data_IF_146108224190
#
_entry.id   IF_146108224190
#
_cell.length_a   1.000
_cell.length_b   1.000
_cell.length_c   1.000
_cell.angle_alpha   90.00
_cell.angle_beta   90.00
_cell.angle_gamma   90.00
#
_symmetry.space_group_name_H-M   'P 1'
#
loop_
_entity.id
_entity.type
_entity.pdbx_description
1 polymer ?
#
# COMPACT_ATOMS: atom_id res chain seq x y z
N UNK A 1 2.94 21.95 10.55
CA UNK A 1 1.27 21.44 10.35
C UNK A 1 1.09 20.42 10.51
N UNK A 2 0.09 20.00 11.06
CA UNK A 2 -0.11 18.38 11.68
C UNK A 2 -0.26 17.86 10.17
N UNK A 3 -0.04 16.39 10.01
CA UNK A 3 0.12 15.84 8.95
C UNK A 3 -1.39 15.45 8.17
N UNK A 4 -1.55 15.63 6.67
CA UNK A 4 -2.25 15.14 5.94
C UNK A 4 -2.93 14.12 6.36
N UNK A 5 -3.96 13.25 6.68
CA UNK A 5 -4.81 11.92 6.93
C UNK A 5 -5.51 11.84 5.75
N UNK A 6 -6.41 11.06 5.52
CA UNK A 6 -6.90 10.47 4.69
C UNK A 6 -8.44 11.60 4.20
N UNK A 7 -8.98 11.94 5.84
CA UNK A 7 -9.73 12.85 5.53
C UNK A 7 -9.57 14.22 4.82
N UNK A 8 -8.33 15.15 4.82
CA UNK A 8 -7.70 15.99 4.64
C UNK A 8 -7.52 15.53 3.48
N UNK A 9 -6.55 14.17 2.71
CA UNK A 9 -6.71 14.32 1.13
C UNK A 9 -8.01 14.32 0.67
N UNK A 10 -9.47 13.32 0.73
CA UNK A 10 -10.50 13.18 0.27
C UNK A 10 -11.08 15.07 0.67
N UNK A 11 -10.58 15.93 1.61
CA UNK A 11 -11.00 16.98 1.28
C UNK A 11 -10.52 17.87 0.45
N UNK A 12 -9.21 17.50 0.05
CA UNK A 12 -8.24 18.42 -1.15
C UNK A 12 -8.82 18.08 -2.29
N UNK A 13 -9.25 16.55 -2.48
CA UNK A 13 -9.77 15.88 -4.08
C UNK A 13 -10.55 16.90 -4.14
N UNK A 14 -11.99 16.69 -3.57
CA UNK A 14 -13.17 17.52 -3.50
C UNK A 14 -13.07 18.97 -3.44
N UNK A 15 -12.22 19.63 -2.43
CA UNK A 15 -11.93 21.27 -3.27
C UNK A 15 -10.99 21.59 -4.68
N UNK A 16 -10.95 21.16 -5.26
CA UNK A 16 -10.18 21.19 -6.88
C UNK A 16 -10.73 20.30 -7.69
N UNK A 17 -11.77 20.41 -8.01
CA UNK A 17 -12.56 19.69 -9.43
C UNK A 17 -12.22 20.19 -10.77
N UNK A 18 -11.48 20.92 -10.99
CA UNK A 18 -11.03 21.14 -12.18
C UNK A 18 -8.98 20.24 -12.16
N UNK A 19 -8.93 20.24 -11.20
CA UNK A 19 -7.14 19.72 -10.87
C UNK A 19 -7.88 18.07 -10.91
N UNK A 20 -9.13 17.65 -10.25
CA UNK A 20 -9.18 16.10 -10.12
C UNK A 20 -10.33 15.57 -10.35
N UNK A 21 -10.55 16.22 -11.75
CA UNK A 21 -12.15 16.42 -12.86
C UNK A 21 -12.39 14.55 -12.38
N UNK A 22 -14.30 14.24 -12.44
CA UNK A 22 -14.67 13.37 -12.87
C UNK A 22 -16.03 12.66 -12.10
N UNK A 23 -16.67 11.54 -11.97
CA UNK A 23 -17.56 11.39 -11.91
C UNK A 23 -17.75 11.16 -9.97
N UNK A 24 -16.97 10.73 -9.43
CA UNK A 24 -16.48 10.99 -7.86
C UNK A 24 -16.77 12.57 -7.17
N UNK A 25 -16.53 13.92 -8.06
CA UNK A 25 -16.85 14.42 -7.53
C UNK A 25 -18.36 15.11 -7.28
N UNK A 26 -19.17 14.21 -7.78
CA UNK A 26 -20.46 14.26 -7.85
C UNK A 26 -21.21 13.04 -6.53
N UNK A 27 -22.03 13.29 -5.55
CA UNK A 27 -22.98 11.96 -5.46
C UNK A 27 -22.94 10.79 -6.17
N UNK A 28 -23.26 9.70 -6.52
CA UNK A 28 -23.21 8.44 -6.90
C UNK A 28 -24.60 8.01 -6.74
N UNK A 29 -25.14 7.39 -7.32
CA UNK A 29 -26.07 6.30 -7.26
C UNK A 29 -25.39 4.99 -7.07
N UNK A 30 -25.87 4.36 -5.86
CA UNK A 30 -25.07 2.96 -5.41
C UNK A 30 -25.97 1.88 -6.24
N UNK A 31 -24.78 0.52 -6.93
CA UNK A 31 -25.30 -0.19 -7.52
C UNK A 31 -26.76 -0.82 -7.05
N UNK A 32 -26.66 -1.23 -5.80
CA UNK A 32 -27.92 -1.57 -5.18
C UNK A 32 -28.88 -0.74 -4.85
N UNK A 33 -30.60 -0.82 -5.63
CA UNK A 33 -31.43 0.17 -5.55
C UNK A 33 -31.97 0.23 -4.11
N UNK A 34 -31.81 -0.51 -2.94
CA UNK A 34 -32.07 -0.56 -1.81
C UNK A 34 -30.93 0.68 -0.71
N UNK A 35 -29.90 0.84 -1.45
CA UNK A 35 -29.14 1.66 -0.56
C UNK A 35 -29.02 3.03 -1.00
N UNK A 36 -29.39 4.73 -0.58
CA UNK A 36 -28.98 5.90 -0.62
C UNK A 36 -28.05 6.06 -0.89
N UNK A 37 -27.94 7.22 -1.91
CA UNK A 37 -26.76 7.84 -2.62
C UNK A 37 -26.24 8.54 -1.76
N UNK A 38 -24.64 8.06 -1.43
CA UNK A 38 -24.00 8.71 -0.34
C UNK A 38 -23.33 9.90 -1.35
N UNK A 39 -22.94 10.96 0.20
CA UNK A 39 -22.29 12.14 -0.25
C UNK A 39 -20.81 12.08 -1.10
N UNK A 40 -19.89 12.56 -1.56
CA UNK A 40 -18.91 12.59 -2.21
C UNK A 40 -17.79 12.49 -1.20
N UNK A 41 -17.78 13.38 0.10
CA UNK A 41 -17.21 13.08 1.38
C UNK A 41 -16.94 11.38 1.93
N UNK A 42 -18.13 11.30 2.21
CA UNK A 42 -18.20 9.33 2.81
C UNK A 42 -18.36 8.41 1.53
N UNK A 43 -18.60 8.54 0.01
CA UNK A 43 -17.87 8.11 -1.36
C UNK A 43 -16.31 7.99 -1.18
N UNK A 44 -15.67 8.67 -1.42
CA UNK A 44 -14.15 8.60 -1.19
C UNK A 44 -13.78 7.91 -0.35
N UNK A 45 -13.77 8.54 1.08
CA UNK A 45 -13.97 8.08 2.32
C UNK A 45 -14.22 6.19 2.44
N UNK A 46 -15.65 5.72 2.00
CA UNK A 46 -15.72 4.29 2.14
C UNK A 46 -14.82 3.71 0.89
N UNK A 47 -14.52 4.36 -0.06
CA UNK A 47 -13.89 3.72 -1.61
C UNK A 47 -12.38 3.65 -1.01
N UNK A 48 -12.00 4.32 -0.37
CA UNK A 48 -10.44 4.51 0.53
C UNK A 48 -10.55 3.30 1.66
N UNK A 49 -11.62 3.09 2.52
CA UNK A 49 -11.78 1.89 3.06
C UNK A 49 -11.57 0.60 2.34
N UNK A 50 -12.40 0.61 1.55
CA UNK A 50 -12.82 -0.84 0.57
C UNK A 50 -11.24 -1.51 0.21
N UNK A 51 -10.54 -0.32 -0.46
CA UNK A 51 -9.42 -0.19 -1.00
C UNK A 51 -8.84 -0.85 -0.61
N UNK A 52 -8.81 -0.29 1.04
CA UNK A 52 -7.33 -0.92 1.85
C UNK A 52 -7.77 -2.68 2.38
N UNK A 53 -9.14 -2.92 2.49
CA UNK A 53 -9.57 -4.05 2.59
C UNK A 53 -9.22 -4.99 2.13
N UNK A 54 -9.16 -4.79 0.51
CA UNK A 54 -8.74 -5.40 -0.96
C UNK A 54 -7.31 -5.66 -0.30
N UNK A 55 -6.46 -4.52 -0.66
CA UNK A 55 -4.85 -4.17 -0.12
C UNK A 55 -4.92 -5.53 0.89
N UNK A 56 -5.43 -5.19 2.03
CA UNK A 56 -4.87 -6.19 3.10
C UNK A 56 -5.07 -7.60 2.75
N UNK A 57 -6.10 -7.89 2.33
CA UNK A 57 -6.52 -9.36 1.94
C UNK A 57 -5.13 -9.96 1.10
N UNK A 58 -5.19 -9.01 0.05
CA UNK A 58 -4.32 -9.66 -0.94
C UNK A 58 -2.80 -10.04 -0.16
N UNK A 59 -2.00 -9.03 0.26
CA UNK A 59 -1.07 -8.59 1.01
C UNK A 59 -0.79 -10.23 2.07
N UNK A 60 -1.94 -10.59 3.05
CA UNK A 60 -2.26 -11.18 4.03
C UNK A 60 -2.05 -13.02 3.37
N UNK A 61 -2.64 -13.01 1.79
CA UNK A 61 -2.43 -14.02 1.10
C UNK A 61 -0.92 -14.03 0.43
N UNK A 62 0.12 -13.22 1.26
CA UNK A 62 1.52 -13.03 0.39
C UNK A 62 1.82 -12.74 -0.83
N UNK A 63 0.70 -12.17 -1.65
CA UNK A 63 0.73 -11.55 -2.98
C UNK A 63 1.18 -10.33 -2.71
N UNK A 64 2.46 -9.45 -3.52
CA UNK A 64 2.40 -8.41 -3.73
C UNK A 64 1.17 -7.70 -4.90
N UNK A 65 1.41 -6.49 -4.22
CA UNK A 65 -0.07 -5.27 -5.06
C UNK A 65 0.67 -4.24 -5.62
N UNK A 66 0.78 -3.68 -6.78
CA UNK A 66 1.59 -2.49 -6.98
C UNK A 66 -0.19 -1.68 -7.82
N UNK A 67 0.20 -0.18 -7.06
CA UNK A 67 -0.41 0.62 -7.02
C UNK A 67 0.62 1.88 -7.97
N UNK A 68 -0.11 2.05 -9.02
CA UNK A 68 0.58 2.73 -10.44
C UNK A 68 0.93 4.33 -9.68
N UNK A 69 2.47 4.91 -10.26
CA UNK A 69 2.44 5.77 -9.70
C UNK A 69 2.94 6.27 -8.10
N UNK A 70 2.39 5.53 -7.34
CA UNK A 70 2.30 5.62 -5.92
C UNK A 70 3.64 4.38 -5.13
N UNK A 71 3.52 2.89 -5.43
CA UNK A 71 4.49 2.34 -5.42
C UNK A 71 3.79 0.60 -5.18
N UNK A 72 4.19 -0.19 -4.43
CA UNK A 72 4.55 -1.49 -4.66
C UNK A 72 4.30 -2.29 -3.35
N UNK A 73 3.59 -2.76 -2.23
CA UNK A 73 3.50 -3.85 -0.61
C UNK A 73 4.08 -5.13 -1.88
N UNK A 74 5.15 -5.58 -1.23
CA UNK A 74 6.23 -6.87 -1.54
C UNK A 74 6.40 -7.68 -0.77
N UNK A 75 6.85 -8.30 -0.77
CA UNK A 75 7.47 -9.87 0.46
C UNK A 75 9.29 -9.85 -0.63
N UNK A 76 9.99 -9.59 0.73
CA UNK A 76 11.42 -10.06 0.77
C UNK A 76 11.50 -11.70 1.52
N UNK A 77 12.51 -12.06 0.75
CA UNK A 77 13.08 -13.09 1.76
C UNK A 77 14.27 -13.00 2.25
N UNK A 78 14.73 -13.85 3.49
CA UNK A 78 15.65 -13.25 4.21
C UNK A 78 16.08 -14.77 4.73
N UNK A 79 17.43 -14.77 4.91
CA UNK A 79 18.16 -15.85 5.60
C UNK A 79 18.23 -15.49 7.33
N UNK A 80 18.10 -15.94 8.10
CA UNK A 80 17.92 -15.39 9.63
C UNK A 80 18.79 -16.48 10.24
N UNK A 81 19.81 -16.34 10.84
CA UNK A 81 20.19 -17.31 12.08
C UNK A 81 19.73 -17.46 12.98
N UNK A 82 19.39 -18.61 13.35
CA UNK A 82 18.66 -19.10 15.04
C UNK A 82 19.44 -19.31 15.68
N UNK A 83 19.61 -19.47 16.64
CA UNK A 83 20.51 -19.42 18.46
C UNK A 83 20.37 -21.40 17.74
N UNK A 84 21.63 -22.10 17.98
CA UNK A 84 21.39 -23.09 18.07
C UNK A 84 20.87 -23.54 19.17
N UNK A 85 20.09 -24.89 18.86
CA UNK A 85 19.53 -25.62 20.04
C UNK A 85 19.41 -26.18 20.98
N UNK A 86 20.87 -26.64 21.16
CA UNK A 86 21.66 -27.07 22.23
C UNK A 86 23.27 -25.97 22.26
N UNK A 87 22.88 -25.01 22.65
CA UNK A 87 24.62 -24.44 22.56
C UNK A 87 25.54 -24.86 23.38
N UNK A 88 25.55 -25.41 24.44
CA UNK A 88 26.82 -26.42 24.95
C UNK A 88 27.21 -27.37 24.57
N UNK A 89 26.58 -28.12 23.33
CA UNK A 89 27.22 -29.19 22.28
C UNK A 89 27.94 -28.48 20.90
N UNK A 90 28.09 -27.04 21.00
CA UNK A 90 28.98 -26.98 19.75
C UNK A 90 28.10 -26.46 18.42
N UNK A 91 26.93 -27.18 18.43
CA UNK A 91 26.18 -26.60 17.13
C UNK A 91 26.16 -25.80 16.68
N UNK A 92 26.28 -26.46 15.20
CA UNK A 92 26.08 -24.83 14.62
C UNK A 92 24.49 -23.71 14.59
N UNK A 93 24.66 -22.68 14.75
CA UNK A 93 23.13 -22.02 14.14
C UNK A 93 22.50 -22.32 13.12
N UNK A 94 21.01 -22.36 13.39
CA UNK A 94 20.17 -23.23 12.32
C UNK A 94 19.78 -22.00 11.48
N UNK A 95 19.24 -21.77 10.33
CA UNK A 95 18.39 -21.11 9.42
C UNK A 95 17.29 -21.26 9.55
N UNK A 96 16.77 -19.73 9.53
CA UNK A 96 15.30 -20.40 9.30
C UNK A 96 15.03 -18.98 7.78
N UNK A 97 14.56 -19.25 7.04
CA UNK A 97 13.72 -18.30 5.79
C UNK A 97 12.27 -17.43 6.85
N UNK A 98 12.93 -15.87 6.59
CA UNK A 98 12.04 -15.14 7.09
C UNK A 98 11.51 -14.38 5.94
N UNK A 99 10.20 -14.24 5.66
CA UNK A 99 9.40 -13.53 5.27
C UNK A 99 9.43 -11.92 5.58
N UNK A 100 9.61 -10.86 5.02
CA UNK A 100 9.57 -9.49 5.42
C UNK A 100 8.88 -8.54 4.26
N UNK A 101 8.00 -8.04 4.65
CA UNK A 101 7.04 -7.04 4.08
C UNK A 101 7.36 -5.46 3.61
N UNK A 102 7.95 -5.46 2.55
CA UNK A 102 8.17 -3.99 1.86
C UNK A 102 7.41 -2.98 1.06
N UNK A 103 7.52 -1.99 1.03
CA UNK A 103 6.72 -0.75 0.11
C UNK A 103 7.94 -0.45 -0.20
N UNK A 104 8.04 -0.76 -1.95
CA UNK A 104 9.01 0.13 -2.98
C UNK A 104 8.44 1.16 -3.39
N UNK A 105 8.80 2.31 -3.27
CA UNK A 105 7.97 3.57 -3.98
C UNK A 105 8.51 3.39 -5.43
N UNK A 106 7.14 3.84 -6.44
CA UNK A 106 7.44 4.40 -7.73
C UNK A 106 8.38 5.52 -8.52
N UNK A 107 8.76 5.53 -9.01
CA UNK A 107 9.46 6.46 -9.81
C UNK A 107 9.01 7.38 -9.75
N UNK A 108 7.77 7.77 -9.66
CA UNK A 108 7.04 9.08 -9.84
C UNK A 108 7.13 9.79 -8.71
N UNK A 109 6.79 8.69 -7.31
CA UNK A 109 6.55 9.06 -6.12
C UNK A 109 8.28 9.79 -6.14
N UNK A 110 9.30 8.68 -6.19
CA UNK A 110 10.25 9.16 -5.75
C UNK A 110 10.96 10.10 -5.84
N UNK A 111 10.95 10.84 -7.06
CA UNK A 111 11.12 12.28 -7.80
C UNK A 111 10.86 12.74 -7.09
N UNK A 112 9.55 13.19 -5.95
CA UNK A 112 9.26 14.03 -5.60
C UNK A 112 10.03 14.21 -3.68
N UNK A 113 9.88 12.36 -3.12
CA UNK A 113 10.94 12.53 -2.33
C UNK A 113 12.42 12.68 -1.82
N UNK A 114 12.77 14.10 -2.62
CA UNK A 114 14.03 15.01 -2.30
C UNK A 114 14.81 13.92 -1.38
N UNK A 115 14.13 14.05 -0.02
CA UNK A 115 15.55 13.87 1.38
C UNK A 115 15.27 11.91 1.19
N UNK A 116 14.64 11.44 0.40
CA UNK A 116 14.57 10.00 0.56
C UNK A 116 16.06 9.83 0.48
N UNK A 117 16.98 8.81 1.41
CA UNK A 117 18.49 8.39 0.89
C UNK A 117 17.96 6.71 -0.33
N UNK A 118 18.54 7.19 -1.64
CA UNK A 118 18.75 5.65 -2.42
C UNK A 118 20.05 5.16 -1.63
N UNK A 119 20.85 5.38 -0.81
CA UNK A 119 21.24 4.02 -0.10
C UNK A 119 21.09 3.21 0.32
N UNK A 120 19.96 3.10 1.40
CA UNK A 120 19.12 1.81 1.86
C UNK A 120 18.70 0.97 1.05
N UNK A 121 18.04 1.21 -0.36
CA UNK A 121 17.13 0.23 -1.00
C UNK A 121 18.04 -0.07 -2.01
N UNK A 122 18.85 0.42 -2.19
CA UNK A 122 19.96 -0.17 -3.46
C UNK A 122 21.17 -0.98 -3.21
N UNK A 123 21.76 -1.11 -1.91
CA UNK A 123 22.76 -1.93 -1.15
C UNK A 123 22.25 -3.39 -0.69
N UNK A 124 20.75 -3.57 -0.82
CA UNK A 124 20.49 -4.51 -0.34
C UNK A 124 20.22 -5.88 -2.06
N UNK A 125 19.92 -4.85 -2.96
CA UNK A 125 19.77 -5.47 -4.62
C UNK A 125 20.78 -6.53 -4.76
N UNK A 126 21.99 -6.31 -4.28
CA UNK A 126 22.93 -6.84 -4.94
C UNK A 126 23.62 -7.86 -4.06
N UNK A 127 22.52 -8.22 -3.07
CA UNK A 127 22.61 -9.76 -2.24
C UNK A 127 22.00 -10.83 -3.33
N UNK A 128 22.78 -11.59 -4.12
CA UNK A 128 22.97 -12.67 -4.97
C UNK A 128 21.27 -13.71 -4.15
N UNK A 129 20.62 -13.70 -5.13
CA UNK A 129 19.26 -14.08 -4.20
C UNK A 129 17.90 -13.55 -4.09
N UNK A 130 17.87 -11.85 -5.05
CA UNK A 130 16.96 -10.89 -5.06
C UNK A 130 15.98 -11.27 -5.13
N UNK A 131 15.19 -12.06 -4.73
CA UNK A 131 13.35 -12.82 -5.27
C UNK A 131 12.88 -11.98 -5.71
N UNK A 132 12.70 -10.88 -6.41
CA UNK A 132 11.61 -10.09 -7.26
C UNK A 132 10.71 -10.86 -7.59
N UNK A 133 10.80 -12.24 -8.16
CA UNK A 133 9.83 -13.34 -8.62
C UNK A 133 8.59 -13.46 -7.45
N UNK A 134 8.43 -12.21 -6.49
CA UNK A 134 6.82 -13.10 -6.44
C UNK A 134 6.10 -13.05 -7.70
N UNK A 135 5.89 -14.47 -7.62
CA UNK A 135 5.00 -14.84 -9.26
C UNK A 135 3.75 -14.47 -9.27
N UNK A 136 3.06 -13.87 -8.14
CA UNK A 136 1.93 -13.30 -8.11
C UNK A 136 1.84 -11.75 -7.71
N UNK A 137 2.42 -10.71 -8.44
CA UNK A 137 2.49 -9.15 -8.09
C UNK A 137 0.74 -8.99 -8.92
N UNK A 138 0.48 -8.52 -8.78
CA UNK A 138 -1.44 -7.50 -8.92
C UNK A 138 -1.32 -5.93 -9.42
N UNK A 139 -2.21 -5.42 -10.04
CA UNK A 139 -2.48 -4.48 -9.78
C UNK A 139 -3.21 -3.99 -8.87
N UNK A 140 -3.54 -2.95 -8.47
CA UNK A 140 -4.65 -2.47 -7.88
C UNK A 140 -6.02 -2.39 -9.14
N UNK A 141 -7.00 -3.43 -8.26
CA UNK A 141 -8.09 -3.34 -9.78
C UNK A 141 -9.01 -2.81 -8.98
N UNK A 142 -9.65 -2.27 -9.51
CA UNK A 142 -11.10 -1.17 -9.08
C UNK A 142 -12.44 -2.42 -8.95
N UNK A 143 -12.22 -3.09 -9.39
CA UNK A 143 -13.71 -4.08 -9.71
C UNK A 143 -13.80 -5.11 -8.63
N UNK A 144 -13.00 -5.64 -7.61
CA UNK A 144 -13.33 -5.81 -6.15
C UNK A 144 -13.52 -4.73 -5.14
N UNK A 145 -13.16 -4.17 -5.74
CA UNK A 145 -13.04 -2.61 -4.66
C UNK A 145 -14.51 -2.00 -4.80
N UNK A 146 -15.39 -1.47 -6.07
CA UNK A 146 -16.43 -1.23 -6.57
C UNK A 146 -17.36 -2.25 -6.24
N UNK A 147 -16.92 -3.73 -6.18
CA UNK A 147 -18.48 -4.46 -5.49
C UNK A 147 -18.44 -4.88 -4.20
N UNK A 148 -17.01 -4.49 -2.95
CA UNK A 148 -17.37 -4.71 -2.19
C UNK A 148 -18.11 -3.08 -1.17
N UNK A 149 -17.67 -1.82 -2.10
CA UNK A 149 -18.36 -0.63 -1.87
C UNK A 149 -19.68 -0.20 -2.54
N UNK A 150 -20.67 -0.96 -3.15
CA UNK A 150 -21.69 -1.24 -3.77
C UNK A 150 -21.65 0.14 -5.09
N UNK A 151 -20.28 0.49 -5.57
CA UNK A 151 -20.65 1.24 -6.23
C UNK A 151 -20.17 0.75 -7.70
N UNK A 152 -19.90 1.47 -8.79
CA UNK A 152 -19.51 1.63 -10.04
C UNK A 152 -18.03 1.45 -10.38
N UNK A 153 -17.65 0.55 -11.23
CA UNK A 153 -16.51 0.49 -11.58
C UNK A 153 -15.45 1.70 -11.80
N UNK A 154 -16.26 2.18 -13.19
CA UNK A 154 -15.52 3.89 -13.02
C UNK A 154 -15.63 4.80 -12.05
N UNK A 155 -16.46 5.12 -11.03
CA UNK A 155 -16.44 6.18 -10.25
C UNK A 155 -15.13 5.92 -8.96
N UNK A 156 -15.09 4.28 -8.65
CA UNK A 156 -13.94 3.45 -8.23
C UNK A 156 -12.82 4.07 -8.72
N UNK A 157 -12.25 3.58 -10.10
CA UNK A 157 -11.36 3.73 -10.62
C UNK A 157 -10.89 5.09 -10.58
N UNK A 158 -11.75 6.22 -11.07
CA UNK A 158 -11.85 7.52 -10.89
C UNK A 158 -11.23 7.98 -9.70
N UNK A 159 -11.82 8.07 -8.69
CA UNK A 159 -11.40 8.05 -7.15
C UNK A 159 -10.28 8.24 -6.70
N UNK A 160 -9.77 6.58 -7.19
CA UNK A 160 -8.52 5.87 -6.66
C UNK A 160 -7.37 6.59 -7.51
N UNK A 161 -7.84 7.13 -9.08
CA UNK A 161 -6.82 8.01 -9.42
C UNK A 161 -6.38 9.12 -9.26
N UNK A 162 -7.61 9.78 -8.72
CA UNK A 162 -7.70 11.17 -8.18
C UNK A 162 -6.93 11.05 -6.93
N UNK A 163 -7.49 10.68 -6.09
CA UNK A 163 -6.32 10.21 -4.53
C UNK A 163 -5.09 10.23 -4.76
N UNK A 164 -4.54 8.99 -5.36
CA UNK A 164 -3.07 8.80 -5.80
C UNK A 164 -2.59 9.87 -6.11
N UNK A 165 -3.23 10.85 -7.22
CA UNK A 165 -2.65 11.50 -8.19
C UNK A 165 -2.16 13.12 -6.29
N UNK A 166 -3.56 13.45 -5.99
CA UNK A 166 -3.36 13.94 -4.93
C UNK A 166 -2.23 13.97 -3.83
N UNK A 167 -2.45 12.95 -3.62
CA UNK A 167 -1.02 12.67 -2.76
C UNK A 167 0.12 12.82 -3.05
N UNK A 168 0.64 12.36 -4.69
CA UNK A 168 1.55 12.56 -5.57
C UNK A 168 1.83 14.53 -4.92
N UNK A 169 0.98 15.35 -5.94
CA UNK A 169 0.59 16.94 -5.77
C UNK A 169 0.95 17.60 -4.63
N UNK A 170 0.59 16.78 -3.24
CA UNK A 170 0.73 17.24 -1.85
C UNK A 170 2.30 16.76 -1.13
N UNK A 171 2.70 15.91 -2.08
CA UNK A 171 4.30 16.05 -1.44
C UNK A 171 5.25 16.77 -1.98
N UNK A 172 4.75 17.07 -3.86
CA UNK A 172 5.25 17.89 -4.43
C UNK A 172 5.37 19.27 -3.40
N UNK A 173 4.04 19.51 -3.22
CA UNK A 173 3.88 21.44 -2.24
C UNK A 173 4.29 21.70 -0.92
N UNK A 174 5.05 20.56 -0.71
CA UNK A 174 5.54 20.02 0.97
C UNK A 174 4.68 19.91 1.76
N UNK A 175 3.51 19.51 1.99
CA UNK A 175 2.71 18.54 2.22
C UNK A 175 3.02 17.32 3.10
N UNK A 176 3.19 17.10 4.92
CA UNK A 176 3.47 16.11 5.49
C UNK A 176 2.02 15.18 5.09
N UNK A 177 2.01 13.60 5.11
CA UNK A 177 1.09 12.77 4.92
C UNK A 177 1.17 11.65 5.64
N UNK A 178 -0.41 11.66 6.26
CA UNK A 178 0.06 10.47 7.38
C UNK A 178 -1.56 9.52 7.10
N UNK A 179 -1.07 8.03 6.15
CA UNK A 179 -1.76 7.56 5.06
C UNK A 179 -2.14 5.95 5.78
N UNK A 180 -3.31 5.74 6.81
CA UNK A 180 -3.44 4.54 7.28
C UNK A 180 -3.88 3.25 6.03
N UNK A 181 -3.74 2.44 6.11
CA UNK A 181 -4.10 1.69 5.36
C UNK A 181 -4.42 0.36 5.57
N UNK A 182 -4.44 0.27 6.82
CA UNK A 182 -5.58 -0.52 7.79
C UNK A 182 -4.19 -1.69 8.26
N UNK A 183 -3.68 -2.26 7.23
CA UNK A 183 -2.17 -3.34 7.25
C UNK A 183 -1.12 -2.59 7.68
N UNK A 184 -1.13 -1.39 7.09
CA UNK A 184 -0.14 -0.73 7.11
C UNK A 184 0.12 1.05 7.15
N UNK A 185 0.90 1.44 7.80
CA UNK A 185 1.23 3.24 7.94
C UNK A 185 2.07 3.71 7.39
N UNK A 186 1.83 3.93 6.06
CA UNK A 186 2.70 4.99 5.11
C UNK A 186 2.72 6.18 6.08
N UNK A 187 3.58 7.16 5.80
CA UNK A 187 4.47 8.17 6.52
C UNK A 187 5.14 9.01 5.76
N UNK A 188 4.73 10.20 5.04
CA UNK A 188 5.57 11.02 4.44
C UNK A 188 5.71 12.22 5.64
N UNK A 189 6.81 12.23 5.86
CA UNK A 189 7.31 13.70 6.54
C UNK A 189 8.63 14.35 5.98
N UNK A 190 8.15 15.49 5.81
CA UNK A 190 9.52 16.44 5.26
C UNK A 190 10.66 15.81 3.58
N UNK A 191 9.62 15.55 2.84
CA UNK A 191 9.77 14.31 1.57
C UNK A 191 10.98 12.92 1.92
N UNK A 192 10.45 12.95 3.16
CA UNK A 192 10.97 11.25 3.69
C UNK A 192 9.62 10.07 3.76
N UNK A 193 9.89 8.93 3.11
CA UNK A 193 8.91 7.90 2.83
C UNK A 193 9.33 7.12 4.18
N UNK A 194 8.38 6.68 5.40
CA UNK A 194 8.28 5.44 6.16
C UNK A 194 7.65 5.17 5.71
N UNK A 195 7.56 3.37 5.84
CA UNK A 195 6.28 2.53 5.39
C UNK A 195 6.27 1.60 7.18
N UNK A 196 5.27 1.64 7.92
CA UNK A 196 5.29 0.46 9.07
C UNK A 196 3.88 -0.77 9.00
N UNK A 197 4.71 -1.60 8.59
CA UNK A 197 3.28 -2.94 8.25
C UNK A 197 2.89 -3.13 10.09
N UNK A 198 1.62 -3.67 9.87
CA UNK A 198 1.54 -4.34 11.20
C UNK A 198 2.21 -5.72 11.11
N UNK A 199 2.36 -6.35 12.18
CA UNK A 199 3.29 -7.83 12.54
C UNK A 199 2.26 -9.01 12.34
N UNK A 200 1.11 -8.73 11.94
CA UNK A 200 0.00 -9.52 11.89
C UNK A 200 0.44 -10.32 9.87
N UNK A 201 0.78 -9.19 9.36
CA UNK A 201 1.08 -9.08 7.93
C UNK A 201 2.39 -10.08 7.30
N UNK A 202 3.31 -10.27 8.59
CA UNK A 202 4.29 -10.61 8.36
C UNK A 202 4.17 -12.05 8.98
N UNK A 203 3.16 -12.67 10.17
CA UNK A 203 3.30 -14.00 10.24
C UNK A 203 2.21 -14.52 9.37
N UNK A 204 0.82 -13.61 8.50
CA UNK A 204 0.30 -14.58 7.74
C UNK A 204 0.73 -14.80 6.41
N UNK A 205 2.02 -13.56 5.95
CA UNK A 205 2.92 -13.91 4.71
C UNK A 205 3.75 -15.42 4.90
N UNK A 206 4.48 -15.63 6.35
CA UNK A 206 5.59 -16.44 6.51
C UNK A 206 4.70 -17.90 6.02
N UNK A 207 3.39 -17.99 6.74
CA UNK A 207 2.46 -19.58 6.66
C UNK A 207 1.96 -19.56 5.79
N UNK A 208 1.65 -18.36 4.39
CA UNK A 208 1.18 -18.44 3.26
C UNK A 208 1.56 -19.18 2.10
N UNK A 209 0.62 -20.44 1.55
CA UNK A 209 1.43 -21.54 1.23
C UNK A 209 1.86 -20.60 -0.48
N UNK A 210 1.56 -19.41 -0.56
CA UNK A 210 1.96 -19.06 -2.24
C UNK A 210 3.87 -18.29 -1.75
N UNK A 211 3.90 -18.56 -0.68
CA UNK A 211 5.26 -18.13 -0.40
C UNK A 211 6.43 -18.78 0.03
N UNK A 212 5.54 -20.13 0.34
CA UNK A 212 6.32 -21.41 0.89
C UNK A 212 6.86 -21.70 -0.33
N UNK A 213 8.03 -22.34 -0.41
CA UNK A 213 8.30 -22.87 -2.24
C UNK A 213 7.48 -25.01 -1.78
N UNK A 214 7.67 -25.44 -3.16
CA UNK A 214 7.50 -26.66 -3.27
C UNK A 214 8.46 -27.55 -2.10
#
# INVERSE_FOLDING_TARGET
MPPIQVRGLVEHVLHLPLQYPGPHQESQRRVTEDLAPVDPTRQLLLIWDAMCDFLSEQVQQGKGVTIKDFGSFIFERRIEATPPKVPELGHAPGEKEAVIPRFVVADTLMKELTRQNPKEDIRRQHISGSIFQTKRMTALNPVPIAAGCYMRRDLVASALSSMFRAIIDLVRTNYDLELNMKFAVIRIRDRALTCSFNKNIQLAAQVSPCLSGP
#
